data_IF_222573605830
#
_entry.id   IF_222573605830
#
_cell.length_a   1.000
_cell.length_b   1.000
_cell.length_c   1.000
_cell.angle_alpha   90.00
_cell.angle_beta   90.00
_cell.angle_gamma   90.00
#
_symmetry.space_group_name_H-M   'P 1'
#
loop_
_entity.id
_entity.type
_entity.pdbx_description
1 polymer ?
#
# COMPACT_ATOMS: atom_id res chain seq x y z
N UNK A 1 -7.47 14.38 -8.20
CA UNK A 1 -8.11 14.41 -7.06
C UNK A 1 -9.16 13.15 -6.83
N UNK A 2 -9.14 13.20 -5.52
CA UNK A 2 -10.38 11.58 -5.43
C UNK A 2 -11.91 11.85 -5.88
N UNK A 3 -12.25 10.70 -6.57
CA UNK A 3 -13.35 11.09 -7.17
C UNK A 3 -14.54 9.38 -5.81
N UNK A 4 -15.75 9.37 -7.09
CA UNK A 4 -16.47 8.34 -5.79
C UNK A 4 -16.16 7.25 -5.92
N UNK A 5 -15.38 6.54 -7.33
CA UNK A 5 -14.86 5.11 -7.16
C UNK A 5 -13.69 5.13 -6.51
N UNK A 6 -12.32 6.28 -6.18
CA UNK A 6 -11.45 6.41 -5.45
C UNK A 6 -12.04 5.66 -3.90
N UNK A 7 -12.67 7.07 -3.44
CA UNK A 7 -13.47 7.10 -1.98
C UNK A 7 -14.54 5.68 -2.04
N UNK A 8 -14.53 4.46 -3.17
CA UNK A 8 -15.38 3.17 -2.43
C UNK A 8 -14.33 2.45 -2.63
N UNK A 9 -13.09 2.39 -3.42
CA UNK A 9 -12.12 1.40 -3.20
C UNK A 9 -11.45 1.37 -1.82
N UNK A 10 -11.40 2.84 -1.70
CA UNK A 10 -10.38 3.35 -0.46
C UNK A 10 -11.51 2.54 0.86
N UNK A 11 -12.20 2.94 1.01
CA UNK A 11 -13.14 2.27 1.91
C UNK A 11 -13.35 0.87 2.05
N UNK A 12 -13.19 -0.07 0.69
CA UNK A 12 -13.11 -1.03 0.81
C UNK A 12 -12.10 -2.17 1.03
N UNK A 13 -10.81 -1.31 1.05
CA UNK A 13 -9.57 -1.55 1.49
C UNK A 13 -9.08 -1.19 2.97
N UNK A 14 -9.90 -0.27 3.58
CA UNK A 14 -10.09 -0.12 4.75
C UNK A 14 -11.01 -1.39 5.34
N UNK A 15 -11.74 -1.67 4.92
CA UNK A 15 -12.46 -2.63 5.79
C UNK A 15 -11.37 -4.16 5.61
N UNK A 16 -11.17 -4.02 5.07
CA UNK A 16 -10.09 -5.27 4.63
C UNK A 16 -9.02 -5.41 5.68
N UNK A 17 -8.21 -3.86 5.66
CA UNK A 17 -7.05 -4.25 6.26
C UNK A 17 -8.11 -4.17 7.97
N UNK A 18 -8.82 -3.76 8.07
CA UNK A 18 -9.47 -3.83 9.38
C UNK A 18 -10.33 -5.19 9.93
N UNK A 19 -10.49 -6.20 9.26
CA UNK A 19 -11.20 -7.65 9.40
C UNK A 19 -10.10 -8.32 10.50
N UNK A 20 -9.01 -8.39 10.51
CA UNK A 20 -8.11 -8.65 11.60
C UNK A 20 -8.75 -8.52 13.07
N UNK A 21 -8.94 -7.28 13.11
CA UNK A 21 -9.35 -6.59 14.80
C UNK A 21 -10.59 -7.68 15.30
N UNK A 22 -11.24 -8.13 14.06
CA UNK A 22 -12.30 -9.25 14.63
C UNK A 22 -13.69 -8.03 15.71
N UNK A 23 -13.75 -6.86 14.72
CA UNK A 23 -15.09 -6.31 15.30
C UNK A 23 -14.79 -5.06 16.48
N UNK A 24 -13.26 -5.40 16.96
CA UNK A 24 -12.69 -4.95 18.39
C UNK A 24 -12.24 -3.48 18.05
N UNK A 25 -13.05 -2.74 19.59
CA UNK A 25 -12.19 -1.12 18.91
C UNK A 25 -10.20 -1.41 19.87
N UNK A 26 -9.96 -0.86 19.33
CA UNK A 26 -8.33 -1.14 19.44
C UNK A 26 -7.87 -2.59 19.25
N UNK A 27 -8.10 -3.33 18.25
CA UNK A 27 -7.48 -4.36 17.63
C UNK A 27 -6.30 -4.42 17.53
N UNK A 28 -5.51 -5.17 17.43
CA UNK A 28 -3.79 -5.57 17.28
C UNK A 28 -3.38 -4.31 15.65
N UNK A 29 -3.62 -4.17 14.84
CA UNK A 29 -3.75 -2.58 13.95
C UNK A 29 -4.78 -1.48 13.81
N UNK A 30 -4.09 -0.08 13.92
CA UNK A 30 -4.40 0.85 13.17
C UNK A 30 -4.75 0.81 12.18
N UNK A 31 -5.92 1.45 11.28
CA UNK A 31 -5.84 1.94 9.55
C UNK A 31 -6.36 3.27 10.31
N UNK A 32 -5.31 3.59 9.05
CA UNK A 32 -5.59 5.50 9.24
C UNK A 32 -5.85 5.99 7.82
N UNK A 33 -6.46 7.21 7.54
CA UNK A 33 -6.66 7.72 6.37
C UNK A 33 -5.85 9.10 6.42
N UNK A 34 -5.05 8.95 4.85
CA UNK A 34 -4.62 10.54 4.95
C UNK A 34 -3.42 10.54 6.15
N UNK A 35 -2.80 10.15 6.77
CA UNK A 35 -2.06 10.76 7.81
C UNK A 35 -0.81 11.04 7.32
N UNK A 36 -0.46 12.20 7.13
CA UNK A 36 0.70 13.16 7.06
C UNK A 36 1.90 12.43 7.57
N UNK A 37 2.68 12.79 6.27
CA UNK A 37 4.89 12.21 6.91
C UNK A 37 5.85 12.67 5.89
N UNK A 38 6.83 13.24 6.55
CA UNK A 38 7.97 13.47 5.97
C UNK A 38 8.19 13.34 4.33
N UNK A 39 8.08 13.66 3.41
CA UNK A 39 8.27 12.69 2.08
C UNK A 39 9.64 11.97 2.19
N UNK A 40 9.51 10.32 2.02
CA UNK A 40 10.70 9.81 2.11
C UNK A 40 11.81 9.66 1.61
N UNK A 41 11.94 10.95 0.63
CA UNK A 41 13.40 11.00 -0.10
C UNK A 41 13.29 12.81 0.50
N UNK A 42 12.80 13.65 0.41
CA UNK A 42 12.68 15.30 0.89
C UNK A 42 12.06 15.25 1.89
N UNK A 43 12.71 15.67 2.96
CA UNK A 43 12.19 15.68 4.38
C UNK A 43 11.64 16.95 4.74
N UNK A 44 11.33 18.03 3.50
CA UNK A 44 11.00 19.27 3.69
C UNK A 44 9.50 19.63 3.35
N UNK A 45 9.23 18.71 2.67
CA UNK A 45 7.68 18.07 2.21
C UNK A 45 6.97 16.91 3.11
N UNK A 46 5.79 17.05 3.15
CA UNK A 46 4.50 16.24 3.94
C UNK A 46 3.65 15.91 2.94
N UNK A 47 3.63 14.08 2.82
CA UNK A 47 2.79 13.64 1.69
C UNK A 47 1.91 12.53 2.88
N UNK A 48 1.12 12.10 2.27
CA UNK A 48 -0.07 11.22 2.78
C UNK A 48 -0.19 10.05 1.69
N UNK A 49 -0.12 8.91 2.31
CA UNK A 49 -0.80 8.14 1.78
C UNK A 49 -2.52 8.07 1.43
N UNK A 50 -3.04 7.43 0.50
CA UNK A 50 -4.51 7.27 0.80
C UNK A 50 -5.23 6.70 2.00
N UNK A 51 -4.35 5.07 2.41
CA UNK A 51 -4.29 4.37 3.76
C UNK A 51 -2.99 3.64 4.31
N UNK A 52 -2.95 4.62 5.49
CA UNK A 52 -1.84 3.57 6.32
C UNK A 52 -1.68 3.01 7.64
N UNK A 53 -1.03 1.76 7.33
CA UNK A 53 -1.37 0.83 8.61
C UNK A 53 -0.21 0.71 9.31
N UNK A 54 -0.96 0.86 10.61
CA UNK A 54 0.29 1.18 12.04
C UNK A 54 0.09 0.24 12.96
N UNK A 55 0.95 -0.12 13.51
CA UNK A 55 0.98 -0.96 14.90
C UNK A 55 0.38 -0.15 15.81
N UNK A 56 -0.16 -0.44 16.68
CA UNK A 56 -0.28 0.09 18.06
C UNK A 56 0.57 0.32 18.75
N UNK A 57 0.89 1.98 19.61
CA UNK A 57 1.98 1.80 20.46
C UNK A 57 2.15 1.41 21.44
N UNK A 58 1.25 0.39 22.03
CA UNK A 58 1.47 -0.93 23.00
C UNK A 58 1.94 -1.61 22.75
N UNK A 59 1.81 -2.52 21.07
CA UNK A 59 2.79 -3.18 20.78
C UNK A 59 4.18 -2.88 20.34
N UNK A 60 4.41 -1.69 20.00
CA UNK A 60 5.72 -0.72 19.60
C UNK A 60 6.29 0.45 20.67
N UNK A 61 7.19 -0.50 21.51
CA UNK A 61 7.49 0.37 22.07
C UNK A 61 7.97 2.05 21.75
N UNK A 62 7.67 2.90 22.90
CA UNK A 62 8.38 4.52 22.11
C UNK A 62 9.78 4.23 21.82
N UNK A 63 10.08 4.94 20.99
CA UNK A 63 11.96 4.86 20.84
C UNK A 63 12.64 5.71 21.49
N UNK A 64 13.13 5.19 22.70
CA UNK A 64 14.46 6.09 23.42
C UNK A 64 15.00 7.09 22.23
N UNK A 65 15.26 7.19 21.76
CA UNK A 65 16.11 7.85 20.99
C UNK A 65 15.25 8.70 19.85
N UNK A 66 15.58 10.03 19.90
CA UNK A 66 14.43 11.30 19.16
C UNK A 66 14.55 10.39 17.46
N UNK A 67 13.17 10.32 16.78
CA UNK A 67 12.93 10.28 15.31
C UNK A 67 14.43 10.62 14.54
N UNK A 68 14.03 9.13 13.35
CA UNK A 68 13.54 7.71 13.79
C UNK A 68 14.17 6.91 14.59
N UNK A 69 14.27 7.37 15.41
CA UNK A 69 14.92 6.29 16.68
C UNK A 69 14.27 4.78 15.90
N UNK A 70 15.10 3.68 16.20
CA UNK A 70 14.06 2.52 16.40
C UNK A 70 13.38 2.05 18.01
N UNK A 71 12.03 1.79 17.79
CA UNK A 71 11.37 1.71 16.30
C UNK A 71 11.00 2.52 16.24
N UNK A 72 10.99 2.99 15.28
CA UNK A 72 10.13 3.88 13.90
C UNK A 72 8.71 4.49 14.80
N UNK A 73 9.07 5.79 14.66
CA UNK A 73 8.17 6.89 15.00
C UNK A 73 8.14 8.08 15.21
N UNK A 74 7.00 8.99 14.99
CA UNK A 74 7.01 10.55 14.66
C UNK A 74 7.01 10.56 15.53
N UNK A 75 7.28 12.35 15.90
CA UNK A 75 7.56 13.24 17.42
C UNK A 75 6.81 13.15 18.20
N UNK A 76 5.53 12.83 18.00
CA UNK A 76 4.39 12.60 19.03
C UNK A 76 4.32 11.10 19.59
N UNK A 77 5.56 10.22 19.16
CA UNK A 77 5.90 8.52 20.06
C UNK A 77 4.64 7.68 18.70
N UNK A 78 4.08 8.45 17.74
CA UNK A 78 2.96 7.62 17.20
C UNK A 78 3.70 6.66 15.96
N UNK A 79 4.13 5.02 15.79
CA UNK A 79 4.44 4.51 15.30
C UNK A 79 4.05 4.80 14.13
N UNK A 80 5.63 4.78 13.25
CA UNK A 80 5.18 4.91 11.24
C UNK A 80 3.95 3.30 10.88
N UNK A 81 3.77 3.55 9.61
CA UNK A 81 2.77 2.77 8.73
C UNK A 81 4.26 1.97 8.38
N UNK A 82 3.55 0.70 8.57
CA UNK A 82 4.32 -0.62 7.97
C UNK A 82 3.81 -1.25 6.77
N UNK A 83 2.65 -0.80 6.11
CA UNK A 83 1.85 -1.27 5.25
C UNK A 83 1.03 0.43 4.97
N UNK A 84 1.36 0.40 3.46
CA UNK A 84 0.75 1.77 2.62
C UNK A 84 -0.14 1.39 1.68
N UNK A 85 -1.39 1.99 1.63
CA UNK A 85 -1.95 1.80 0.12
C UNK A 85 -1.96 3.41 -0.53
N UNK A 86 -2.07 2.85 -2.24
CA UNK A 86 -1.71 4.17 -2.66
C UNK A 86 -3.10 4.07 -3.95
N UNK A 87 -3.82 4.73 -4.21
CA UNK A 87 -4.83 4.61 -4.87
C UNK A 87 -4.91 5.86 -6.16
N UNK A 88 -5.00 5.36 -7.60
CA UNK A 88 -4.54 6.66 -8.50
C UNK A 88 -5.74 6.46 -8.91
N UNK A 89 -7.00 7.61 -10.03
CA UNK A 89 -7.54 7.53 -10.76
C UNK A 89 -7.03 8.43 -11.66
N UNK A 90 -6.35 9.77 -11.87
CA UNK A 90 -5.94 10.81 -12.37
C UNK A 90 -4.98 10.64 -13.00
N UNK A 91 -3.81 10.35 -11.86
CA UNK A 91 -2.29 10.09 -12.13
C UNK A 91 -2.15 9.13 -12.87
N UNK A 92 -1.14 9.17 -14.31
CA UNK A 92 -0.55 8.11 -14.78
C UNK A 92 0.11 7.15 -14.28
N UNK A 93 1.01 6.00 -14.93
CA UNK A 93 1.04 4.97 -14.34
C UNK A 93 2.71 5.04 -13.68
N UNK A 94 3.46 6.02 -14.68
CA UNK A 94 4.87 6.28 -13.70
C UNK A 94 4.68 6.97 -12.49
N UNK A 95 3.99 8.44 -12.86
CA UNK A 95 3.88 8.69 -11.60
C UNK A 95 3.17 7.93 -10.60
N UNK A 96 2.20 7.31 -10.54
CA UNK A 96 1.39 6.79 -9.68
C UNK A 96 2.97 5.45 -9.23
N UNK A 97 3.43 4.68 -9.85
CA UNK A 97 4.62 4.18 -9.81
C UNK A 97 5.80 4.55 -8.94
N UNK A 98 6.35 5.84 -9.27
CA UNK A 98 7.33 6.75 -8.25
C UNK A 98 6.42 7.27 -6.90
N UNK A 99 5.18 7.02 -6.59
CA UNK A 99 4.35 7.50 -5.33
C UNK A 99 4.41 6.13 -4.55
N UNK A 100 3.85 4.90 -5.02
CA UNK A 100 4.20 4.00 -4.38
C UNK A 100 5.67 3.62 -3.86
N UNK A 101 6.59 3.91 -4.74
CA UNK A 101 8.06 3.15 -4.54
C UNK A 101 8.80 4.21 -3.55
N UNK A 102 8.24 5.71 -3.64
CA UNK A 102 8.81 6.53 -2.74
C UNK A 102 8.79 6.16 -1.38
N UNK A 103 7.36 5.13 -1.18
CA UNK A 103 7.35 5.12 0.46
C UNK A 103 8.22 4.07 0.77
N UNK A 104 8.56 2.89 0.01
CA UNK A 104 9.62 2.25 0.31
C UNK A 104 10.63 2.13 0.06
N UNK A 105 10.85 3.34 0.30
CA UNK A 105 12.42 4.53 0.63
C UNK A 105 12.61 4.73 2.19
N UNK A 106 11.48 4.48 3.00
CA UNK A 106 11.78 3.64 4.34
C UNK A 106 11.56 2.72 4.89
N UNK A 107 12.75 2.08 5.38
CA UNK A 107 13.29 0.79 5.89
C UNK A 107 12.11 0.18 6.50
N UNK A 108 11.49 1.01 6.63
CA UNK A 108 10.40 0.69 8.06
C UNK A 108 9.47 -0.14 7.21
N UNK A 109 9.04 0.36 6.26
CA UNK A 109 7.37 0.01 5.03
C UNK A 109 7.95 -1.11 4.41
N UNK A 110 6.93 -2.08 5.39
CA UNK A 110 7.20 -3.24 4.59
C UNK A 110 6.68 -4.04 3.14
N UNK A 111 5.67 -2.97 3.03
CA UNK A 111 4.56 -3.38 2.25
C UNK A 111 3.99 -2.00 1.49
N UNK A 112 3.67 -1.68 0.10
CA UNK A 112 3.11 -0.64 -0.26
C UNK A 112 2.03 -1.86 -1.54
N UNK A 113 0.43 -1.27 -1.18
CA UNK A 113 0.01 -2.07 -2.09
C UNK A 113 -0.79 -0.62 -3.05
N UNK A 114 -0.57 -0.73 -4.56
CA UNK A 114 -0.80 0.06 -5.05
C UNK A 114 -2.01 -0.25 -5.81
N UNK A 115 -3.07 0.53 -6.29
CA UNK A 115 -4.18 0.58 -7.02
C UNK A 115 -4.14 1.17 -8.37
N UNK A 116 -4.42 1.49 -9.46
CA UNK A 116 -4.93 2.41 -10.44
C UNK A 116 -5.80 2.07 -11.08
N UNK A 117 -6.70 2.57 -11.03
CA UNK A 117 -8.05 2.87 -11.45
C UNK A 117 -7.83 3.86 -12.70
N UNK A 118 -8.09 3.04 -14.35
CA UNK A 118 -8.31 3.50 -15.52
C UNK A 118 -9.35 4.67 -15.49
N UNK A 119 -9.68 4.79 -16.86
CA UNK A 119 -11.49 5.96 -17.11
C UNK A 119 -12.03 4.47 -17.94
N UNK A 120 -13.32 4.69 -17.08
CA UNK A 120 -14.62 3.91 -17.80
C UNK A 120 -14.54 4.44 -18.92
N UNK A 121 -14.81 2.97 -20.00
CA UNK A 121 -14.42 3.24 -21.64
C UNK A 121 -16.25 2.43 -21.51
N UNK A 122 -16.45 2.09 -23.13
CA UNK A 122 -16.89 1.08 -23.72
C UNK A 122 -18.47 0.50 -22.65
N UNK A 123 -19.40 1.20 -23.01
CA UNK A 123 -20.45 0.74 -21.99
C UNK A 123 -20.06 0.18 -20.58
N UNK A 124 -19.73 1.02 -19.65
CA UNK A 124 -19.28 1.26 -18.43
C UNK A 124 -18.19 0.03 -18.31
N UNK A 125 -17.25 -0.74 -19.05
CA UNK A 125 -15.98 -1.40 -18.98
C UNK A 125 -14.99 -0.33 -18.43
N UNK A 126 -13.90 -0.83 -17.46
CA UNK A 126 -12.74 -0.86 -16.96
C UNK A 126 -11.51 -1.57 -16.66
N UNK A 127 -10.59 -1.15 -17.51
CA UNK A 127 -8.91 -1.70 -17.57
C UNK A 127 -8.78 -1.06 -15.43
N UNK A 128 -7.94 -1.82 -15.23
CA UNK A 128 -7.93 -1.34 -13.48
C UNK A 128 -6.24 -2.30 -13.26
N UNK A 129 -5.09 -1.50 -12.86
CA UNK A 129 -3.83 -2.58 -12.25
C UNK A 129 -3.72 -2.44 -11.07
N UNK A 130 -3.23 -3.49 -9.83
CA UNK A 130 -2.64 -3.30 -8.88
C UNK A 130 -1.35 -3.75 -8.77
N UNK A 131 -0.61 -3.30 -7.78
CA UNK A 131 0.82 -3.70 -7.55
C UNK A 131 0.95 -3.32 -6.29
N UNK A 132 1.82 -4.77 -5.51
CA UNK A 132 2.21 -5.29 -4.26
C UNK A 132 3.47 -5.00 -4.30
N UNK A 133 4.53 -3.47 -3.80
CA UNK A 133 5.93 -3.50 -3.59
C UNK A 133 6.12 -4.27 -1.84
N UNK A 134 6.89 -5.38 -1.76
CA UNK A 134 7.74 -5.27 -0.50
C UNK A 134 8.76 -5.55 -0.23
N UNK A 135 9.23 -5.69 0.86
CA UNK A 135 10.81 -5.39 1.46
C UNK A 135 10.83 -6.76 1.96
N UNK A 136 10.02 -8.14 1.62
CA UNK A 136 10.13 -8.90 2.38
C UNK A 136 11.30 -10.41 1.67
N UNK A 137 11.92 -10.65 2.17
CA UNK A 137 13.35 -11.55 2.32
C UNK A 137 13.56 -12.31 2.66
N UNK A 138 12.99 -13.89 2.26
CA UNK A 138 13.06 -13.92 0.28
C UNK A 138 11.68 -12.95 0.24
N UNK A 139 12.00 -12.77 -0.60
CA UNK A 139 10.53 -12.28 -1.62
C UNK A 139 9.61 -13.66 -1.89
N UNK A 140 8.16 -13.10 -1.88
CA UNK A 140 7.03 -14.17 -1.64
C UNK A 140 6.68 -14.75 -3.16
N UNK A 141 6.69 -15.98 -3.62
CA UNK A 141 6.26 -16.43 -5.08
C UNK A 141 5.53 -15.15 -5.78
N UNK A 142 6.34 -15.56 -7.02
CA UNK A 142 5.69 -14.52 -8.27
C UNK A 142 6.17 -13.42 -8.26
N UNK A 143 7.09 -12.66 -7.04
CA UNK A 143 7.64 -11.30 -7.54
C UNK A 143 8.84 -11.22 -7.89
N UNK A 144 8.56 -10.35 -8.27
CA UNK A 144 10.22 -9.43 -9.22
C UNK A 144 11.01 -8.60 -8.59
N UNK A 145 12.24 -8.45 -8.32
CA UNK A 145 12.64 -7.41 -8.70
C UNK A 145 12.52 -6.15 -8.74
N UNK A 146 12.28 -5.02 -8.05
CA UNK A 146 12.32 -3.78 -8.44
C UNK A 146 13.62 -3.40 -9.85
N UNK A 147 13.24 -2.46 -10.93
CA UNK A 147 14.79 -1.94 -11.17
C UNK A 147 14.89 -1.05 -10.86
N UNK A 148 14.32 -0.07 -10.12
CA UNK A 148 14.91 1.16 -9.41
C UNK A 148 15.87 0.79 -8.33
N UNK A 149 17.06 0.91 -9.04
CA UNK A 149 18.54 1.55 -8.34
C UNK A 149 18.81 1.78 -7.08
N UNK A 150 17.82 2.21 -6.38
CA UNK A 150 17.97 3.16 -5.04
C UNK A 150 16.61 2.48 -4.54
N UNK A 151 16.20 1.46 -4.68
CA UNK A 151 15.40 0.90 -3.82
C UNK A 151 15.94 -0.80 -4.06
N UNK A 152 17.06 -1.09 -3.42
CA UNK A 152 17.52 -2.18 -2.95
C UNK A 152 16.94 -3.68 -1.79
N UNK A 153 16.76 -4.55 -2.40
CA UNK A 153 15.75 -5.55 -1.51
C UNK A 153 14.66 -5.47 -1.62
N UNK A 154 14.01 -4.12 -2.71
CA UNK A 154 12.86 -4.17 -3.23
C UNK A 154 11.93 -5.22 -3.91
N UNK A 155 10.71 -5.84 -3.87
CA UNK A 155 10.56 -6.95 -5.20
C UNK A 155 8.54 -6.54 -5.11
N UNK A 156 8.26 -6.86 -6.27
CA UNK A 156 7.05 -6.31 -6.72
C UNK A 156 6.12 -7.54 -7.57
N UNK A 157 5.08 -7.18 -7.19
CA UNK A 157 4.11 -8.25 -7.81
C UNK A 157 2.92 -7.62 -8.61
N UNK A 158 2.54 -7.68 -10.17
CA UNK A 158 1.31 -6.49 -10.55
C UNK A 158 0.31 -7.59 -11.00
N UNK A 159 -0.59 -7.32 -11.25
CA UNK A 159 -2.14 -7.55 -11.35
C UNK A 159 -2.48 -6.86 -12.15
N UNK A 160 -3.23 -7.27 -13.54
CA UNK A 160 -4.27 -6.75 -14.51
C UNK A 160 -5.72 -7.21 -13.86
N UNK A 161 -6.39 -6.23 -13.67
CA UNK A 161 -7.95 -6.40 -13.49
C UNK A 161 -8.87 -5.52 -14.03
N UNK A 162 -10.31 -6.23 -13.69
CA UNK A 162 -11.54 -5.42 -14.03
C UNK A 162 -11.74 -6.25 -15.35
N UNK A 163 -12.90 -5.20 -15.94
CA UNK A 163 -13.96 -6.34 -17.46
C UNK A 163 -13.11 -6.14 -18.81
N UNK A 164 -11.75 -5.41 -18.66
CA UNK A 164 -10.85 -5.35 -19.88
C UNK A 164 -9.18 -5.56 -19.30
N UNK A 165 -8.40 -5.86 -19.99
CA UNK A 165 -6.74 -5.82 -19.89
C UNK A 165 -6.39 -4.61 -20.36
N UNK A 166 -5.37 -3.58 -19.43
CA UNK A 166 -5.15 -2.38 -19.79
C UNK A 166 -4.04 -2.46 -20.99
N UNK A 167 -4.60 -1.00 -21.20
CA UNK A 167 -4.90 -0.80 -22.75
C UNK A 167 -5.55 -1.22 -23.59
N UNK A 168 -6.13 -2.51 -23.45
CA UNK A 168 -7.10 -2.65 -24.53
C UNK A 168 -8.34 -3.18 -24.47
N UNK A 169 -9.02 -3.64 -25.43
CA UNK A 169 -10.35 -4.17 -25.69
C UNK A 169 -11.19 -5.17 -25.05
N UNK A 170 -9.65 -6.51 -25.25
CA UNK A 170 -9.50 -7.85 -24.60
C UNK A 170 -9.93 -7.85 -23.23
N UNK A 171 -11.20 -8.58 -23.16
CA UNK A 171 -11.43 -9.38 -21.28
C UNK A 171 -10.14 -9.55 -20.78
N UNK A 172 -9.95 -8.99 -19.22
CA UNK A 172 -9.89 -9.75 -18.35
C UNK A 172 -10.57 -11.22 -18.38
N UNK A 173 -9.25 -12.35 -17.14
CA UNK A 173 -10.08 -13.35 -16.45
C UNK A 173 -11.04 -12.74 -14.87
N UNK A 174 -10.58 -11.86 -14.80
CA UNK A 174 -11.55 -11.39 -13.52
C UNK A 174 -12.68 -11.31 -13.33
N UNK A 175 -13.73 -12.45 -13.53
CA UNK A 175 -14.75 -12.19 -13.69
C UNK A 175 -15.42 -12.54 -12.72
N UNK A 176 -14.95 -12.82 -11.30
CA UNK A 176 -15.67 -13.20 -10.14
C UNK A 176 -14.88 -12.98 -9.07
N UNK A 177 -15.92 -12.53 -7.48
CA UNK A 177 -14.99 -12.86 -6.38
C UNK A 177 -13.96 -13.69 -6.38
N UNK A 178 -13.01 -14.10 -5.26
CA UNK A 178 -12.36 -15.11 -4.75
C UNK A 178 -11.65 -16.18 -6.18
N UNK A 179 -11.11 -15.50 -7.03
CA UNK A 179 -10.10 -15.89 -7.64
C UNK A 179 -9.14 -15.63 -7.69
N UNK A 180 -8.10 -16.96 -6.93
CA UNK A 180 -6.78 -17.24 -6.63
C UNK A 180 -5.44 -16.45 -7.55
N UNK A 181 -5.81 -15.96 -8.79
CA UNK A 181 -4.75 -15.12 -10.03
C UNK A 181 -4.89 -13.82 -9.10
N UNK A 182 -5.85 -13.37 -8.72
CA UNK A 182 -6.21 -11.99 -8.39
C UNK A 182 -6.36 -11.61 -6.29
N UNK A 183 -6.06 -12.73 -6.04
CA UNK A 183 -5.60 -12.55 -4.64
C UNK A 183 -4.56 -11.68 -4.49
N UNK A 184 -4.64 -10.88 -3.06
CA UNK A 184 -3.67 -10.14 -2.96
C UNK A 184 -3.11 -10.49 -1.24
N UNK A 185 -2.26 -11.00 -1.14
CA UNK A 185 -2.31 -11.74 1.04
C UNK A 185 -0.80 -10.65 1.41
N UNK A 186 -1.54 -9.91 2.03
CA UNK A 186 -0.40 -9.29 3.25
C UNK A 186 -0.93 -9.40 4.14
N UNK A 187 0.67 -10.21 4.98
CA UNK A 187 0.66 -11.02 6.34
C UNK A 187 0.75 -9.95 7.23
N UNK A 188 -0.30 -10.14 8.37
CA UNK A 188 -0.99 -9.24 9.52
C UNK A 188 0.48 -8.86 10.15
N UNK A 189 1.54 -9.93 10.33
CA UNK A 189 2.62 -9.66 11.27
C UNK A 189 3.61 -8.89 10.71
N UNK A 190 3.33 -8.36 9.30
CA UNK A 190 4.00 -7.46 8.58
C UNK A 190 3.51 -6.31 9.45
N UNK A 191 2.63 -5.76 9.80
CA UNK A 191 2.19 -4.23 10.34
C UNK A 191 3.17 -4.03 11.94
N UNK A 192 3.56 -5.08 12.48
CA UNK A 192 4.57 -5.02 13.80
C UNK A 192 5.92 -5.50 13.48
N UNK A 193 6.64 -5.29 11.95
CA UNK A 193 7.91 -5.21 11.42
C UNK A 193 8.74 -4.08 11.60
N UNK A 194 9.79 -4.66 12.40
CA UNK A 194 10.99 -3.72 12.25
C UNK A 194 12.03 -3.97 11.70
N UNK A 195 12.92 -3.06 10.82
CA UNK A 195 14.04 -3.36 10.19
C UNK A 195 15.42 -3.38 11.05
N UNK A 196 16.01 -4.40 11.60
CA UNK A 196 16.79 -4.36 12.37
C UNK A 196 18.21 -3.05 12.02
#
# INVERSE_FOLDING_TARGET
MANMDHEAVASLLWDCFKAPNNGVRGGPVKVLGQPYHYNPINQVEKIAPEVAIIPPSTYIARPNTPHPGPPPSNTNGYSHARIIVEIANAQDIPTWNTRCELWMHKQYVRYVFGIKLDFIRNNGHRSMLARLWTRENPAPPGFVAVTNPNLPGVSVKNWDFGTLLYGTDSPTACIRAGLLNYQVTIPISAVFWDPL
#
